data_IF_045110706842
#
_entry.id   IF_045110706842
#
_cell.length_a   1.000
_cell.length_b   1.000
_cell.length_c   1.000
_cell.angle_alpha   90.00
_cell.angle_beta   90.00
_cell.angle_gamma   90.00
#
_symmetry.space_group_name_H-M   'P 1'
#
loop_
_entity.id
_entity.type
_entity.pdbx_description
1 polymer ?
#
# COMPACT_ATOMS: atom_id res chain seq x y z
N UNK A 1 4.87 8.59 -5.83
CA UNK A 1 5.58 8.04 -6.37
C UNK A 1 5.83 6.52 -5.03
N UNK A 2 5.86 6.75 -4.14
CA UNK A 2 6.12 5.36 -3.69
C UNK A 2 4.75 4.25 -3.53
N UNK A 3 3.39 4.95 -3.41
CA UNK A 3 2.61 4.09 -3.77
C UNK A 3 2.45 3.93 -5.08
N UNK A 4 2.44 4.17 -6.09
CA UNK A 4 2.54 3.91 -7.55
C UNK A 4 3.77 2.68 -8.02
N UNK A 5 4.64 2.47 -7.23
CA UNK A 5 5.97 1.84 -7.24
C UNK A 5 5.18 0.47 -6.32
N UNK A 6 4.32 0.80 -5.24
CA UNK A 6 3.98 -0.21 -4.27
C UNK A 6 2.76 -0.93 -4.99
N UNK A 7 2.27 -0.12 -5.93
CA UNK A 7 0.63 -0.84 -6.88
C UNK A 7 1.36 -1.67 -7.88
N UNK A 8 2.72 -1.19 -8.31
CA UNK A 8 3.73 -1.77 -9.44
C UNK A 8 3.93 -3.30 -9.24
N UNK A 9 4.93 -3.24 -8.42
CA UNK A 9 5.29 -4.52 -7.72
C UNK A 9 4.31 -5.02 -7.36
N UNK A 10 3.22 -4.56 -6.43
CA UNK A 10 2.32 -5.66 -5.64
C UNK A 10 1.29 -6.16 -6.62
N UNK A 11 0.99 -5.86 -8.24
CA UNK A 11 0.46 -6.29 -8.73
C UNK A 11 1.57 -7.31 -9.32
N UNK A 12 2.56 -7.17 -9.78
CA UNK A 12 3.58 -8.40 -10.45
C UNK A 12 4.09 -9.61 -9.28
N UNK A 13 3.93 -9.07 -8.05
CA UNK A 13 3.64 -10.02 -6.76
C UNK A 13 2.41 -10.48 -6.57
N UNK A 14 1.11 -10.10 -6.61
CA UNK A 14 0.02 -10.69 -7.27
C UNK A 14 0.65 -11.89 -8.50
N UNK A 15 0.61 -11.54 -9.47
CA UNK A 15 1.41 -12.59 -10.79
C UNK A 15 1.85 -13.95 -10.30
N UNK A 16 2.96 -13.24 -9.97
CA UNK A 16 4.15 -14.36 -9.72
C UNK A 16 3.71 -15.47 -8.31
N UNK A 17 2.86 -15.00 -7.47
CA UNK A 17 1.70 -16.04 -7.04
C UNK A 17 0.68 -16.70 -7.27
N UNK A 18 0.75 -16.72 -8.84
CA UNK A 18 -0.12 -17.82 -9.34
C UNK A 18 0.74 -18.85 -10.04
N UNK A 19 2.05 -18.39 -9.94
CA UNK A 19 2.92 -19.54 -10.42
C UNK A 19 4.23 -20.29 -9.68
N UNK A 20 4.59 -21.11 -9.96
CA UNK A 20 5.82 -22.13 -9.59
C UNK A 20 6.84 -20.68 -8.38
N UNK A 21 6.94 -19.34 -8.94
CA UNK A 21 7.13 -18.28 -8.24
C UNK A 21 6.47 -17.62 -6.78
N UNK A 22 5.43 -18.80 -6.35
CA UNK A 22 5.02 -17.93 -5.21
C UNK A 22 5.90 -18.11 -4.09
N UNK A 23 6.63 -19.08 -3.98
CA UNK A 23 7.34 -19.65 -2.78
C UNK A 23 8.37 -17.91 -2.17
N UNK A 24 8.77 -17.85 -4.09
CA UNK A 24 9.49 -15.96 -3.92
C UNK A 24 8.65 -15.51 -3.22
N UNK A 25 7.16 -15.35 -3.64
CA UNK A 25 6.24 -13.94 -3.58
C UNK A 25 6.07 -13.64 -1.82
N UNK A 26 6.03 -15.27 -1.75
CA UNK A 26 5.93 -15.48 0.16
C UNK A 26 6.69 -15.20 1.24
N UNK A 27 8.12 -15.14 0.25
CA UNK A 27 9.08 -14.98 1.31
C UNK A 27 9.89 -13.51 0.70
N UNK A 28 9.20 -12.71 0.40
CA UNK A 28 9.32 -11.12 0.08
C UNK A 28 7.80 -10.72 1.16
N UNK A 29 6.88 -11.15 1.10
CA UNK A 29 5.66 -10.14 1.41
C UNK A 29 5.94 -10.70 3.05
N UNK A 30 5.99 -11.74 3.57
CA UNK A 30 5.90 -12.37 5.06
C UNK A 30 6.72 -11.78 6.04
N UNK A 31 8.56 -11.05 5.07
CA UNK A 31 9.34 -10.58 6.04
C UNK A 31 9.15 -8.90 6.07
N UNK A 32 8.89 -8.78 4.81
CA UNK A 32 8.61 -7.14 4.62
C UNK A 32 7.70 -6.61 5.64
N UNK A 33 5.88 -7.36 6.23
CA UNK A 33 5.00 -7.14 6.44
C UNK A 33 5.31 -7.60 8.07
N UNK A 34 6.32 -8.33 8.36
CA UNK A 34 6.43 -8.67 9.46
C UNK A 34 7.62 -7.64 10.46
N UNK A 35 8.33 -6.82 9.24
CA UNK A 35 8.83 -5.99 9.85
C UNK A 35 8.24 -4.05 9.88
N UNK A 36 9.34 -3.67 11.19
CA UNK A 36 8.49 -2.19 10.95
C UNK A 36 9.37 -1.45 9.47
N UNK A 37 8.60 -0.97 9.12
CA UNK A 37 8.64 0.07 8.25
C UNK A 37 9.73 1.21 8.39
N UNK A 38 10.08 1.72 9.64
CA UNK A 38 11.14 2.64 10.26
C UNK A 38 12.52 2.19 10.02
N UNK A 39 12.48 0.66 10.67
CA UNK A 39 13.83 -0.40 10.30
C UNK A 39 14.01 -0.39 8.70
N UNK A 40 12.61 -0.59 8.21
CA UNK A 40 13.22 -0.66 6.56
C UNK A 40 13.55 0.52 6.09
N UNK A 41 13.75 1.90 6.28
CA UNK A 41 13.80 3.12 6.22
C UNK A 41 15.60 3.35 6.53
N UNK A 42 15.75 2.46 7.60
CA UNK A 42 17.29 2.41 7.55
C UNK A 42 18.13 1.54 7.30
N UNK A 43 17.81 0.36 7.43
CA UNK A 43 18.40 -0.79 6.16
C UNK A 43 18.64 -0.09 5.12
N UNK A 44 17.83 0.81 4.40
CA UNK A 44 17.95 1.03 2.84
C UNK A 44 18.49 2.58 3.13
N UNK A 45 18.56 3.14 3.92
CA UNK A 45 19.29 4.26 4.02
C UNK A 45 21.21 4.06 4.56
N UNK A 46 20.93 3.89 5.51
CA UNK A 46 22.25 3.30 6.33
C UNK A 46 23.03 1.72 6.07
N UNK A 47 22.02 0.99 5.53
CA UNK A 47 22.63 -0.42 5.24
C UNK A 47 23.20 -0.54 4.06
N UNK A 48 22.63 -0.26 2.53
CA UNK A 48 23.11 -0.01 1.63
C UNK A 48 24.49 0.56 1.20
N UNK A 49 24.45 1.84 2.24
CA UNK A 49 25.84 2.49 1.54
C UNK A 49 27.10 1.20 2.25
N UNK A 50 26.99 0.74 3.08
CA UNK A 50 27.90 -0.98 3.38
C UNK A 50 28.55 -1.76 2.19
N UNK A 51 27.64 -1.66 1.16
CA UNK A 51 27.73 -2.67 -0.13
C UNK A 51 28.19 -1.84 -1.21
N UNK A 52 28.37 -0.49 -0.84
CA UNK A 52 28.70 0.16 -2.19
C UNK A 52 27.83 0.81 -2.68
N UNK A 53 26.19 1.04 -2.55
CA UNK A 53 24.73 1.65 -3.09
C UNK A 53 24.94 2.61 -2.26
N UNK A 54 25.03 3.95 -2.89
CA UNK A 54 24.70 5.03 -1.80
C UNK A 54 23.32 5.68 -2.33
N UNK A 55 22.71 6.12 -1.83
CA UNK A 55 21.20 6.46 -2.37
C UNK A 55 21.32 8.11 -1.56
N UNK A 56 20.23 8.77 -1.99
CA UNK A 56 19.83 10.07 -1.52
C UNK A 56 18.60 9.78 -0.72
N UNK A 57 18.73 10.88 0.62
CA UNK A 57 17.38 10.76 1.53
C UNK A 57 16.07 9.95 0.96
N UNK A 58 15.68 11.01 -0.09
CA UNK A 58 14.69 11.00 -0.92
C UNK A 58 13.92 9.80 -1.40
N UNK A 59 15.40 9.02 -2.45
CA UNK A 59 15.27 8.10 -3.06
C UNK A 59 15.23 6.99 -2.46
N UNK A 60 16.10 6.55 -0.63
CA UNK A 60 15.41 6.28 0.09
C UNK A 60 14.16 6.09 0.42
N UNK A 61 13.39 6.95 1.26
CA UNK A 61 12.23 6.60 1.48
C UNK A 61 11.37 6.23 0.56
N UNK A 62 11.41 6.76 -0.87
CA UNK A 62 10.36 6.32 -1.57
C UNK A 62 10.67 4.68 -1.67
N UNK A 63 11.84 4.55 -1.75
CA UNK A 63 12.13 2.72 -2.01
C UNK A 63 11.74 2.24 -0.73
N UNK A 64 11.67 3.01 0.78
CA UNK A 64 11.80 1.80 1.24
C UNK A 64 9.76 2.01 1.67
N UNK A 65 9.28 3.13 1.67
CA UNK A 65 7.69 3.43 1.21
C UNK A 65 6.87 2.42 0.34
N UNK A 66 8.21 2.39 -1.00
CA UNK A 66 7.45 1.73 -2.03
C UNK A 66 7.04 0.37 -1.92
N UNK A 67 8.57 -0.44 -1.41
CA UNK A 67 8.72 -2.15 -0.89
C UNK A 67 8.12 -1.97 -0.01
N UNK A 68 7.53 -1.54 0.97
CA UNK A 68 6.98 -1.50 2.17
C UNK A 68 5.04 -2.14 1.60
N UNK A 69 5.04 -0.70 0.51
CA UNK A 69 3.58 -0.73 0.37
C UNK A 69 3.28 -1.88 -0.83
N UNK A 70 3.99 -2.33 -1.35
CA UNK A 70 4.32 -3.28 -2.04
C UNK A 70 3.91 -4.52 -1.77
N UNK A 71 4.39 -4.96 -0.35
CA UNK A 71 3.98 -5.81 0.26
C UNK A 71 2.61 -6.19 0.70
N UNK A 72 2.14 -4.78 0.99
CA UNK A 72 0.74 -4.94 1.83
C UNK A 72 -0.47 -4.67 -0.08
N UNK A 73 -0.03 -4.32 -0.70
CA UNK A 73 -1.36 -3.98 -2.12
C UNK A 73 -1.19 -5.19 -2.57
N UNK A 74 -0.12 -6.03 -2.52
CA UNK A 74 -0.29 -7.37 -3.01
C UNK A 74 -1.07 -8.34 -1.93
N UNK A 75 -0.68 -8.26 -0.77
CA UNK A 75 -1.85 -9.28 0.26
C UNK A 75 -3.08 -8.56 -0.24
N UNK A 76 -3.44 -7.24 0.11
CA UNK A 76 -4.89 -6.98 -0.91
C UNK A 76 -5.40 -7.53 -1.51
N UNK A 77 -5.04 -7.65 -2.80
CA UNK A 77 -5.36 -8.11 -4.18
C UNK A 77 -5.59 -9.78 -4.04
N UNK A 78 -4.25 -10.90 -3.31
CA UNK A 78 -4.85 -12.05 -3.08
C UNK A 78 -5.95 -12.52 -2.33
N UNK A 79 -5.96 -11.44 -1.34
CA UNK A 79 -7.34 -11.61 -0.56
C UNK A 79 -8.20 -11.07 -1.31
N UNK A 80 -8.52 -10.24 -2.24
CA UNK A 80 -9.43 -9.97 -3.34
C UNK A 80 -10.23 -10.84 -3.83
N UNK A 81 -8.84 -11.95 -4.49
CA UNK A 81 -9.09 -13.04 -5.65
C UNK A 81 -9.68 -14.11 -4.99
N UNK A 82 -8.79 -14.35 -3.55
CA UNK A 82 -9.80 -15.09 -3.22
C UNK A 82 -10.76 -15.45 -2.39
N UNK A 83 -11.49 -14.13 -2.21
CA UNK A 83 -12.75 -13.45 -1.63
C UNK A 83 -13.89 -13.97 -2.78
N UNK A 84 -13.43 -14.42 -4.06
CA UNK A 84 -13.92 -14.05 -5.10
C UNK A 84 -14.99 -15.71 -4.55
N UNK A 85 -16.79 -15.84 -4.56
CA UNK A 85 -17.22 -16.65 -4.36
C UNK A 85 -16.73 -18.20 -5.42
N UNK A 86 -16.88 -19.23 -5.32
CA UNK A 86 -16.62 -20.66 -6.07
C UNK A 86 -17.75 -20.40 -6.80
N UNK A 87 -19.25 -20.11 -6.51
CA UNK A 87 -20.22 -20.17 -7.23
C UNK A 87 -20.22 -18.92 -8.73
N UNK A 88 -19.24 -18.35 -8.84
CA UNK A 88 -19.05 -17.36 -10.07
C UNK A 88 -18.29 -18.15 -10.73
N UNK A 89 -17.21 -18.67 -9.73
CA UNK A 89 -16.04 -19.80 -11.18
C UNK A 89 -17.02 -20.86 -11.68
N UNK A 90 -17.91 -21.53 -10.62
CA UNK A 90 -18.51 -22.66 -11.34
C UNK A 90 -19.32 -21.99 -12.44
N UNK A 91 -20.48 -20.88 -12.73
CA UNK A 91 -20.97 -20.10 -13.11
C UNK A 91 -20.27 -19.67 -14.64
N UNK A 92 -19.34 -19.31 -14.57
CA UNK A 92 -18.36 -19.03 -15.71
C UNK A 92 -18.05 -20.39 -16.43
N UNK A 93 -17.71 -21.43 -15.82
CA UNK A 93 -17.39 -22.99 -16.10
C UNK A 93 -18.65 -23.69 -17.18
N UNK A 94 -19.94 -23.39 -16.81
CA UNK A 94 -21.39 -23.57 -17.37
C UNK A 94 -21.06 -22.80 -18.48
N UNK A 95 -20.78 -21.82 -18.63
CA UNK A 95 -21.13 -21.00 -19.93
C UNK A 95 -20.10 -21.35 -20.46
N UNK A 96 -19.10 -22.06 -20.28
CA UNK A 96 -18.00 -22.73 -21.53
C UNK A 96 -16.65 -22.21 -21.24
N UNK A 97 -16.00 -21.38 -20.37
CA UNK A 97 -14.94 -20.63 -20.13
C UNK A 97 -14.21 -21.58 -19.70
N UNK A 98 -13.00 -21.44 -20.41
CA UNK A 98 -11.61 -22.13 -19.67
C UNK A 98 -11.34 -21.45 -18.48
N UNK A 99 -10.20 -22.49 -17.67
CA UNK A 99 -9.75 -21.09 -16.20
C UNK A 99 -9.21 -20.10 -16.67
N UNK A 100 -8.40 -20.15 -17.75
CA UNK A 100 -8.07 -18.78 -18.09
C UNK A 100 -8.81 -17.68 -18.66
N UNK A 101 -10.07 -17.95 -19.20
CA UNK A 101 -11.00 -17.40 -19.07
C UNK A 101 -11.40 -16.69 -18.35
N UNK A 102 -12.10 -17.46 -17.10
CA UNK A 102 -12.77 -17.33 -16.33
C UNK A 102 -11.36 -16.80 -15.40
N UNK A 103 -10.13 -16.71 -15.31
CA UNK A 103 -9.48 -15.61 -14.11
C UNK A 103 -9.59 -14.74 -14.93
N UNK A 104 -9.45 -14.40 -16.02
CA UNK A 104 -8.95 -13.04 -16.95
C UNK A 104 -10.26 -12.29 -17.10
N UNK A 105 -11.21 -12.79 -17.15
CA UNK A 105 -12.57 -12.24 -17.47
C UNK A 105 -13.69 -12.21 -16.31
N UNK A 106 -13.67 -12.99 -15.22
CA UNK A 106 -13.95 -13.23 -14.03
C UNK A 106 -13.98 -12.38 -12.77
N UNK A 107 -12.83 -13.61 -12.22
CA UNK A 107 -12.50 -13.12 -11.49
C UNK A 107 -11.73 -11.83 -10.96
N UNK A 108 -10.55 -11.83 -11.87
CA UNK A 108 -9.54 -10.27 -12.34
C UNK A 108 -10.32 -9.45 -12.09
N UNK A 109 -11.07 -9.04 -12.95
CA UNK A 109 -12.22 -7.55 -13.17
C UNK A 109 -12.66 -7.50 -11.44
N UNK A 110 -13.58 -8.44 -10.96
CA UNK A 110 -13.87 -8.70 -9.68
C UNK A 110 -13.45 -8.29 -8.81
N UNK A 111 -12.36 -8.84 -8.53
CA UNK A 111 -11.07 -9.01 -7.45
C UNK A 111 -10.74 -7.70 -7.68
N UNK A 112 -10.24 -6.95 -8.84
CA UNK A 112 -9.42 -5.62 -8.82
C UNK A 112 -10.65 -4.50 -8.07
N UNK A 113 -11.79 -4.79 -8.60
CA UNK A 113 -13.32 -3.73 -8.14
C UNK A 113 -13.58 -4.24 -6.88
N UNK A 114 -13.21 -4.98 -6.05
CA UNK A 114 -13.53 -5.25 -4.98
C UNK A 114 -12.18 -4.77 -3.95
N UNK A 115 -11.23 -4.90 -4.32
CA UNK A 115 -10.27 -4.43 -3.56
C UNK A 115 -10.06 -2.92 -3.56
N UNK A 116 -10.52 -1.87 -4.34
CA UNK A 116 -10.29 -0.56 -4.61
C UNK A 116 -10.69 0.12 -2.86
N UNK A 117 -11.47 -0.26 -2.57
CA UNK A 117 -11.44 0.38 -1.02
C UNK A 117 -10.07 -0.01 0.06
N UNK A 118 -9.94 -0.96 0.21
CA UNK A 118 -8.85 -1.84 0.76
C UNK A 118 -7.35 -0.97 -0.32
N UNK A 119 -7.25 -0.89 -0.83
CA UNK A 119 -6.06 0.02 -1.96
C UNK A 119 -6.19 1.22 -1.21
N UNK A 120 -7.38 1.95 -1.04
CA UNK A 120 -7.35 3.55 -0.62
C UNK A 120 -7.14 3.37 0.41
N UNK A 121 -6.97 2.60 1.42
CA UNK A 121 -7.37 2.57 2.86
C UNK A 121 -5.43 2.36 2.90
N UNK A 122 -4.90 1.51 2.26
CA UNK A 122 -3.70 1.35 2.34
C UNK A 122 -2.91 2.94 1.97
N UNK A 123 -3.11 3.85 0.48
CA UNK A 123 -2.95 4.40 0.34
C UNK A 123 -2.66 6.01 1.77
N UNK A 124 -3.68 5.79 2.41
CA UNK A 124 -3.61 6.38 3.72
C UNK A 124 -2.80 6.55 4.36
N UNK A 125 -2.91 4.90 4.87
CA UNK A 125 -1.46 4.49 5.24
C UNK A 125 -0.39 4.86 5.07
N UNK A 126 0.24 5.08 3.64
CA UNK A 126 1.38 5.51 3.29
C UNK A 126 1.68 6.74 3.57
N UNK A 127 0.26 7.55 3.54
CA UNK A 127 0.16 8.91 3.44
C UNK A 127 0.60 9.43 5.22
N UNK A 128 0.06 8.88 5.70
CA UNK A 128 0.96 8.45 7.23
C UNK A 128 2.13 8.59 7.83
N UNK A 129 2.39 7.11 7.61
CA UNK A 129 3.87 6.16 7.43
C UNK A 129 4.96 7.47 6.36
N UNK A 130 4.44 8.26 5.59
CA UNK A 130 5.95 9.18 4.70
C UNK A 130 6.25 9.78 6.08
N UNK A 131 5.65 10.09 6.96
CA UNK A 131 5.98 11.07 8.02
C UNK A 131 7.45 10.40 8.34
N UNK A 132 8.10 9.25 8.35
CA UNK A 132 8.63 8.40 9.18
C UNK A 132 10.50 9.23 8.17
N UNK A 133 10.02 9.21 7.08
CA UNK A 133 11.17 9.88 6.25
C UNK A 133 11.96 10.94 6.74
N UNK A 134 11.00 11.71 7.78
CA UNK A 134 11.42 13.39 8.32
C UNK A 134 13.15 12.65 9.13
N UNK A 135 13.26 11.44 9.90
CA UNK A 135 14.38 10.49 10.66
C UNK A 135 15.48 10.35 9.79
N UNK A 136 15.49 10.61 8.44
CA UNK A 136 16.87 10.27 7.33
C UNK A 136 16.72 12.04 7.59
N UNK A 137 16.20 13.04 7.72
CA UNK A 137 16.53 14.56 7.13
C UNK A 137 15.41 15.03 6.19
N UNK A 138 14.42 14.34 5.42
CA UNK A 138 13.18 14.55 4.55
C UNK A 138 12.93 15.73 5.41
N UNK A 139 12.68 16.68 4.77
CA UNK A 139 11.52 18.10 4.91
C UNK A 139 10.30 17.78 4.79
N UNK A 140 9.70 16.40 5.55
CA UNK A 140 8.03 17.01 5.25
C UNK A 140 7.31 17.48 5.97
N UNK A 141 6.05 17.23 6.13
CA UNK A 141 5.19 18.08 7.15
C UNK A 141 5.61 18.37 8.59
N UNK A 142 5.71 16.96 8.95
CA UNK A 142 6.30 16.84 10.39
C UNK A 142 7.42 17.78 10.51
N UNK A 143 8.99 17.18 9.97
CA UNK A 143 10.02 18.58 10.02
C UNK A 143 9.87 19.73 9.67
N UNK A 144 9.04 20.02 9.05
CA UNK A 144 8.48 21.62 9.11
C UNK A 144 7.49 21.99 10.23
N UNK A 145 7.18 21.28 11.10
CA UNK A 145 6.62 21.14 12.02
C UNK A 145 7.54 21.67 13.46
N UNK A 146 8.43 20.88 12.85
CA UNK A 146 9.65 20.46 13.92
C UNK A 146 10.50 22.49 13.92
N UNK A 147 10.49 22.53 12.70
CA UNK A 147 11.56 23.90 12.38
C UNK A 147 10.78 24.89 12.51
N UNK A 148 9.35 25.12 12.97
CA UNK A 148 8.73 25.64 13.53
C UNK A 148 8.89 25.75 15.01
N UNK A 149 8.67 24.50 16.11
CA UNK A 149 9.03 24.74 16.90
C UNK A 149 10.56 25.09 17.87
N UNK A 150 10.82 24.72 17.01
CA UNK A 150 12.42 25.09 17.25
C UNK A 150 12.57 26.70 17.37
N UNK A 151 12.11 27.30 16.25
CA UNK A 151 12.24 28.82 15.95
C UNK A 151 11.53 29.39 17.14
N UNK A 152 10.30 28.78 17.20
CA UNK A 152 9.22 29.81 17.92
C UNK A 152 9.34 29.42 19.82
N UNK A 153 9.83 28.56 19.28
CA UNK A 153 10.14 27.61 21.00
C UNK A 153 8.32 27.25 21.31
N UNK A 154 7.38 26.84 21.07
CA UNK A 154 6.13 26.79 20.93
C UNK A 154 5.74 25.30 20.07
N UNK A 155 6.48 24.18 21.03
CA UNK A 155 6.12 23.06 20.57
C UNK A 155 4.92 22.22 20.38
N UNK A 156 4.00 22.79 21.19
CA UNK A 156 2.93 21.79 21.57
C UNK A 156 1.65 22.38 20.41
N UNK A 157 1.66 24.03 19.99
CA UNK A 157 0.75 24.35 18.98
C UNK A 157 1.47 24.13 17.33
N UNK A 158 2.80 24.10 17.35
CA UNK A 158 3.11 23.65 15.93
C UNK A 158 2.77 22.37 15.64
N UNK A 159 3.26 21.07 16.49
CA UNK A 159 2.21 19.90 16.15
C UNK A 159 0.78 19.94 16.16
N UNK A 160 0.44 20.38 17.26
CA UNK A 160 -1.10 20.61 16.80
C UNK A 160 -1.72 20.85 15.69
N UNK A 161 -1.01 22.01 14.81
CA UNK A 161 -1.30 22.16 13.08
C UNK A 161 -0.80 21.24 12.76
N UNK A 162 0.23 20.19 12.95
CA UNK A 162 0.83 19.31 12.42
C UNK A 162 -0.35 18.37 12.43
N UNK A 163 -0.47 18.14 13.47
CA UNK A 163 -1.76 17.03 13.94
C UNK A 163 -3.25 16.74 12.89
N UNK A 164 -3.81 18.49 12.70
CA UNK A 164 -4.58 18.36 12.44
C UNK A 164 -4.78 19.01 10.70
N UNK A 165 -3.43 19.13 10.28
CA UNK A 165 -3.50 18.99 8.67
C UNK A 165 -3.38 17.88 8.65
N UNK A 166 -2.61 16.91 9.05
CA UNK A 166 -2.36 15.37 8.83
C UNK A 166 -4.11 14.88 8.87
N UNK A 167 -4.79 15.15 9.90
CA UNK A 167 -5.91 14.70 10.20
C UNK A 167 -6.90 14.96 9.16
N UNK A 168 -6.54 16.58 8.46
CA UNK A 168 -7.98 16.85 7.25
C UNK A 168 -7.44 15.84 6.32
N UNK A 169 -6.02 15.84 6.14
CA UNK A 169 -5.82 15.16 4.39
C UNK A 169 -5.98 13.56 4.43
N UNK A 170 -6.31 12.75 5.87
CA UNK A 170 -6.51 11.94 5.83
C UNK A 170 -7.98 11.39 6.04
N UNK A 171 -8.58 12.47 6.60
CA UNK A 171 -9.79 12.37 6.99
C UNK A 171 -10.59 12.45 5.37
N UNK A 172 -10.08 13.44 4.27
CA UNK A 172 -10.67 13.49 3.09
C UNK A 172 -9.97 12.42 2.43
N UNK A 173 -9.61 12.26 2.16
CA UNK A 173 -8.91 10.32 1.46
C UNK A 173 -10.21 9.56 2.01
N UNK A 174 -9.96 9.05 3.20
CA UNK A 174 -10.53 7.96 4.01
C UNK A 174 -12.30 8.02 3.45
N UNK A 175 -13.14 9.60 3.42
CA UNK A 175 -14.30 9.79 3.06
C UNK A 175 -13.89 9.78 1.19
N UNK A 176 -13.43 9.98 0.24
CA UNK A 176 -13.41 9.49 -0.78
C UNK A 176 -13.49 7.80 -0.88
N UNK A 177 -12.91 6.84 -0.37
CA UNK A 177 -12.44 5.75 -0.06
C UNK A 177 -14.20 5.48 0.04
N UNK A 178 -14.76 5.80 1.19
CA UNK A 178 -16.53 5.66 1.70
C UNK A 178 -17.32 6.08 0.72
N UNK A 179 -16.97 6.70 -0.39
CA UNK A 179 -18.00 7.40 -0.90
C UNK A 179 -17.57 5.91 -2.41
N UNK A 180 -17.09 5.44 -2.82
CA UNK A 180 -15.98 4.72 -3.85
C UNK A 180 -16.26 2.75 -3.43
N UNK A 181 -16.33 2.95 -2.39
CA UNK A 181 -17.39 2.37 -1.87
C UNK A 181 -18.17 1.79 -2.14
N UNK A 182 -19.40 3.15 -1.70
CA UNK A 182 -21.01 2.95 -1.71
C UNK A 182 -21.02 2.75 -3.44
N UNK A 183 -19.96 3.43 -3.97
CA UNK A 183 -20.43 3.24 -5.70
C UNK A 183 -20.15 1.71 -6.11
N UNK A 184 -19.08 1.51 -5.74
CA UNK A 184 -18.52 0.24 -6.17
C UNK A 184 -18.88 -1.39 -5.61
N UNK A 185 -19.86 -0.89 -4.63
CA UNK A 185 -20.45 -2.46 -4.16
C UNK A 185 -21.14 -2.72 -5.18
N UNK A 186 -20.97 -4.15 -5.15
CA UNK A 186 -21.35 -4.96 -6.66
C UNK A 186 -22.70 -5.52 -5.99
N UNK A 187 -24.34 -5.12 -6.09
CA UNK A 187 -25.12 -5.71 -6.13
C UNK A 187 -25.31 -7.52 -6.27
N UNK A 188 -25.52 -8.05 -5.24
CA UNK A 188 -25.66 -9.52 -5.22
C UNK A 188 -24.38 -10.60 -4.92
N UNK A 189 -23.14 -9.45 -4.54
CA UNK A 189 -22.00 -10.01 -4.07
C UNK A 189 -22.17 -10.10 -2.06
N UNK A 190 -22.15 -10.97 -1.61
CA UNK A 190 -22.49 -11.40 -0.17
C UNK A 190 -21.12 -11.39 0.45
N UNK A 191 -19.84 -11.10 0.32
CA UNK A 191 -18.55 -11.20 0.64
C UNK A 191 -18.45 -9.52 1.32
N UNK A 192 -18.77 -9.03 1.79
CA UNK A 192 -17.94 -7.78 2.55
C UNK A 192 -18.49 -8.26 3.85
#
# INVERSE_FOLDING_TARGET
>A
MSYTLGFALGALLLAGGLSPLSLLTRMYIEPVRGTPLLVQIFIIYFGLPAIGIKLDAFTSAVLALGLNSAAYQAEILRSAVKAIPESQIHAAEVLGFSGAQTYRYVILPLALRSSIPALVNEFVTVLKESSLASVIGIVELTRRGEYVAAYTYRAFEAYLIVALIYFIACYTFSQFSRLLERKLRIPGYTGA
#
